data_IF_506361912225
#
_entry.id   IF_506361912225
#
_cell.length_a   1.000
_cell.length_b   1.000
_cell.length_c   1.000
_cell.angle_alpha   90.00
_cell.angle_beta   90.00
_cell.angle_gamma   90.00
#
_symmetry.space_group_name_H-M   'P 1'
#
loop_
_entity.id
_entity.type
_entity.pdbx_description
1 polymer ?
#
# COMPACT_ATOMS: atom_id res chain seq x y z
N UNK A 1 18.08 -11.70 17.60
CA UNK A 1 17.25 -11.72 16.26
C UNK A 1 16.29 -11.13 17.34
N UNK A 2 16.11 -10.05 17.44
CA UNK A 2 15.06 -9.34 18.15
C UNK A 2 13.89 -8.65 17.14
N UNK A 3 12.95 -9.40 17.30
CA UNK A 3 11.50 -9.11 17.40
C UNK A 3 11.00 -8.19 18.10
N UNK A 4 11.70 -6.81 18.33
CA UNK A 4 11.03 -5.88 19.25
C UNK A 4 9.91 -6.15 19.31
N UNK A 5 8.74 -5.98 20.35
CA UNK A 5 7.45 -5.65 20.97
C UNK A 5 7.19 -4.57 20.11
N UNK A 6 6.77 -4.26 19.16
CA UNK A 6 6.14 -3.48 18.39
C UNK A 6 4.52 -3.12 19.46
N UNK A 7 4.46 -1.79 19.91
CA UNK A 7 2.71 -2.01 19.97
C UNK A 7 2.01 -2.32 18.79
N UNK A 8 0.75 -3.45 19.14
CA UNK A 8 -0.23 -3.57 17.81
C UNK A 8 -0.58 -2.44 17.03
N UNK A 9 0.61 -2.51 15.81
CA UNK A 9 0.11 -1.39 14.53
C UNK A 9 -1.74 -1.39 14.04
N UNK A 10 -2.50 -0.09 14.08
CA UNK A 10 -3.95 -0.23 13.35
C UNK A 10 -3.57 -0.50 11.82
N UNK A 11 -4.66 -0.96 11.29
CA UNK A 11 -4.80 -1.07 9.96
C UNK A 11 -6.41 -0.84 10.01
N UNK A 12 -6.37 -0.14 8.45
CA UNK A 12 -7.87 -0.08 7.85
C UNK A 12 -7.77 -0.84 6.61
N UNK A 13 -9.03 -1.56 6.28
CA UNK A 13 -9.19 -2.07 5.12
C UNK A 13 -10.37 -1.65 4.31
N UNK A 14 -10.01 -1.12 3.43
CA UNK A 14 -11.78 -1.27 2.69
C UNK A 14 -11.99 -1.35 1.17
N UNK A 15 -12.38 -2.51 1.44
CA UNK A 15 -12.84 -3.46 0.70
C UNK A 15 -14.18 -3.82 0.63
N UNK A 16 -15.16 -3.82 -0.67
CA UNK A 16 -16.21 -4.35 -0.74
C UNK A 16 -16.70 -6.04 -0.56
N UNK A 17 -15.41 -6.55 -1.19
CA UNK A 17 -15.12 -8.10 -1.21
C UNK A 17 -15.37 -8.62 0.31
N UNK A 18 -15.99 -9.54 0.80
CA UNK A 18 -15.90 -10.07 2.12
C UNK A 18 -15.06 -11.27 2.03
N UNK A 19 -14.55 -11.73 0.81
CA UNK A 19 -13.77 -13.04 1.07
C UNK A 19 -12.25 -12.34 0.83
N UNK A 20 -12.22 -12.12 0.02
CA UNK A 20 -10.56 -10.67 0.02
C UNK A 20 -10.66 -9.81 1.58
N UNK A 21 -11.46 -9.37 1.90
CA UNK A 21 -11.42 -8.66 3.29
C UNK A 21 -10.80 -9.36 4.23
N UNK A 22 -11.56 -10.56 4.09
CA UNK A 22 -11.47 -11.97 4.96
C UNK A 22 -9.09 -12.22 4.90
N UNK A 23 -9.03 -12.85 3.90
CA UNK A 23 -7.30 -13.22 3.21
C UNK A 23 -6.66 -11.92 3.97
N UNK A 24 -7.10 -10.98 3.54
CA UNK A 24 -5.87 -9.69 4.01
C UNK A 24 -6.26 -9.21 5.53
N UNK A 25 -7.09 -9.61 6.06
CA UNK A 25 -6.91 -9.10 7.40
C UNK A 25 -6.45 -10.75 8.21
N UNK A 26 -6.70 -11.64 7.81
CA UNK A 26 -5.75 -13.14 7.96
C UNK A 26 -4.07 -12.43 7.96
N UNK A 27 -3.73 -12.00 7.08
CA UNK A 27 -2.28 -11.59 6.65
C UNK A 27 -1.64 -10.53 7.82
N UNK A 28 -2.54 -9.46 7.82
CA UNK A 28 -2.64 -8.08 8.27
C UNK A 28 -2.14 -8.75 10.35
N UNK A 29 -2.83 -9.74 10.21
CA UNK A 29 -3.37 -10.15 12.45
C UNK A 29 -1.91 -10.89 12.24
N UNK A 30 -2.00 -11.85 11.21
CA UNK A 30 -0.32 -12.58 11.40
C UNK A 30 1.18 -11.34 11.45
N UNK A 31 1.04 -10.01 10.85
CA UNK A 31 1.76 -9.42 10.98
C UNK A 31 1.61 -8.08 11.91
N UNK A 32 0.91 -9.09 13.02
CA UNK A 32 0.09 -8.15 14.45
C UNK A 32 -0.43 -6.50 13.73
N UNK A 33 -1.38 -6.62 13.14
CA UNK A 33 -2.11 -5.64 12.53
C UNK A 33 -3.76 -5.78 13.57
N UNK A 34 -4.12 -4.70 14.21
CA UNK A 34 -5.05 -4.48 14.43
C UNK A 34 -5.90 -3.87 13.18
N UNK A 35 -6.88 -5.01 12.76
CA UNK A 35 -7.25 -4.87 11.79
C UNK A 35 -9.19 -4.35 11.31
N UNK A 36 -9.17 -3.09 10.54
CA UNK A 36 -10.75 -2.50 10.91
C UNK A 36 -10.97 -2.92 9.79
N UNK A 37 -12.44 -2.76 9.30
CA UNK A 37 -12.87 -2.59 8.25
C UNK A 37 -13.41 -1.14 7.96
N UNK A 38 -13.25 -0.80 7.35
CA UNK A 38 -13.96 1.07 7.15
C UNK A 38 -14.19 1.24 5.57
N UNK A 39 -15.06 2.24 5.34
CA UNK A 39 -15.91 3.00 4.42
C UNK A 39 -15.02 4.23 4.12
N UNK A 40 -14.20 4.10 2.85
CA UNK A 40 -13.74 5.33 2.60
C UNK A 40 -13.55 6.82 3.23
N UNK A 41 -14.95 7.44 3.58
CA UNK A 41 -15.68 8.23 3.86
C UNK A 41 -15.70 8.60 5.07
N UNK A 42 -15.51 7.59 6.14
CA UNK A 42 -15.32 7.60 7.44
C UNK A 42 -13.60 7.14 7.56
N UNK A 43 -12.77 7.40 7.20
CA UNK A 43 -11.52 7.14 7.33
C UNK A 43 -10.92 8.37 7.87
N UNK A 44 -11.72 9.32 7.56
CA UNK A 44 -11.12 11.00 7.60
C UNK A 44 -11.14 11.13 9.61
N UNK A 45 -12.58 10.37 9.70
CA UNK A 45 -12.91 10.43 11.42
C UNK A 45 -12.40 9.76 12.33
N UNK A 46 -12.19 8.26 11.52
CA UNK A 46 -11.62 7.24 12.30
C UNK A 46 -9.67 7.10 12.88
N UNK A 47 -9.26 8.44 11.93
CA UNK A 47 -7.67 8.34 12.25
C UNK A 47 -7.50 9.61 13.10
N UNK A 48 -6.94 9.54 13.87
CA UNK A 48 -6.07 10.93 14.67
C UNK A 48 -5.40 11.48 13.96
N UNK A 49 -4.99 12.64 13.99
CA UNK A 49 -3.93 13.74 13.50
C UNK A 49 -2.22 12.92 13.67
N UNK A 50 -1.81 12.37 14.89
CA UNK A 50 -0.88 11.79 15.13
C UNK A 50 -0.46 10.23 15.07
N UNK A 51 -1.51 9.86 14.64
CA UNK A 51 -1.78 8.15 13.72
C UNK A 51 -1.83 7.93 12.56
N UNK A 52 -0.10 7.40 12.50
CA UNK A 52 -0.15 6.80 11.46
C UNK A 52 -0.19 4.90 10.83
N UNK A 53 -1.59 4.86 10.53
CA UNK A 53 -2.30 3.77 10.04
C UNK A 53 -1.86 3.06 8.66
N UNK A 54 -1.55 1.66 8.72
CA UNK A 54 -1.61 0.96 7.37
C UNK A 54 -3.25 1.58 7.05
N UNK A 55 -3.28 2.16 5.59
CA UNK A 55 -4.52 1.96 4.83
C UNK A 55 -4.24 0.96 3.86
N UNK A 56 -5.17 0.17 3.88
CA UNK A 56 -5.12 -0.78 2.12
C UNK A 56 -6.60 -0.60 1.60
N UNK A 57 -6.50 -0.16 0.35
CA UNK A 57 -7.70 -0.05 -0.99
C UNK A 57 -7.83 -0.99 -1.52
N UNK A 58 -9.10 -1.69 -1.81
CA UNK A 58 -9.06 -2.43 -2.67
C UNK A 58 -9.41 -2.10 -3.81
N UNK A 59 -9.36 -2.77 -5.13
CA UNK A 59 -9.90 -2.85 -6.26
C UNK A 59 -12.01 -2.90 -6.82
N UNK A 60 -12.19 -2.39 -6.55
CA UNK A 60 -13.85 -2.64 -6.63
C UNK A 60 -14.25 -1.86 -4.75
N UNK A 61 -13.63 -1.28 -4.63
CA UNK A 61 -13.50 -0.86 -2.98
C UNK A 61 -14.66 0.35 -3.45
N UNK A 62 -16.21 0.42 -3.20
CA UNK A 62 -16.64 1.84 -3.54
C UNK A 62 -15.93 3.26 -2.92
N UNK A 63 -15.41 3.94 -3.46
CA UNK A 63 -14.75 5.53 -3.23
C UNK A 63 -14.70 6.63 -4.02
N UNK A 64 -14.51 7.17 -3.78
CA UNK A 64 -14.15 8.75 -4.19
C UNK A 64 -13.41 9.16 -4.55
N UNK A 65 -12.35 9.90 -5.71
CA UNK A 65 -11.34 9.96 -5.69
C UNK A 65 -11.64 11.37 -4.71
N UNK A 66 -11.84 12.29 -4.44
CA UNK A 66 -12.04 13.55 -3.52
C UNK A 66 -12.30 12.96 -2.03
N UNK A 67 -12.17 11.42 -1.53
CA UNK A 67 -12.39 11.35 -0.15
C UNK A 67 -10.61 11.11 0.57
N UNK A 68 -10.52 10.22 -0.91
CA UNK A 68 -8.76 10.38 -0.62
C UNK A 68 -8.06 11.10 -0.17
N UNK A 69 -8.56 12.26 -1.57
CA UNK A 69 -8.09 13.79 -1.25
C UNK A 69 -8.02 13.97 -0.10
N UNK A 70 -9.07 14.57 0.52
CA UNK A 70 -9.71 15.23 1.21
C UNK A 70 -8.93 14.58 2.94
N UNK A 71 -8.69 12.80 2.76
CA UNK A 71 -7.91 12.21 4.29
C UNK A 71 -6.81 12.43 3.97
N UNK A 72 -5.52 13.23 3.36
CA UNK A 72 -4.35 13.70 2.85
C UNK A 72 -4.54 14.99 3.13
N UNK A 73 -5.30 15.46 2.63
CA UNK A 73 -5.26 17.22 2.78
C UNK A 73 -5.30 17.45 4.40
N UNK A 74 -6.31 16.46 5.22
CA UNK A 74 -6.35 16.72 7.20
C UNK A 74 -5.16 16.25 7.46
N UNK A 75 -4.76 14.74 6.86
CA UNK A 75 -3.39 14.48 7.41
C UNK A 75 -2.34 13.87 6.66
N UNK A 76 -0.99 15.52 6.68
CA UNK A 76 -0.37 15.43 5.62
C UNK A 76 0.73 15.17 5.57
N UNK A 77 1.16 14.31 7.00
CA UNK A 77 2.21 13.44 7.19
C UNK A 77 1.65 12.15 6.77
N UNK A 78 1.20 11.39 6.23
CA UNK A 78 0.10 10.07 6.13
C UNK A 78 1.12 9.35 4.97
N UNK A 79 1.41 8.00 5.68
CA UNK A 79 1.95 7.37 4.78
C UNK A 79 1.14 6.87 2.98
N UNK A 80 1.22 6.95 1.69
CA UNK A 80 0.17 6.39 0.82
C UNK A 80 -0.54 5.38 1.13
N UNK A 81 -1.54 5.22 0.53
CA UNK A 81 -2.53 3.75 1.03
C UNK A 81 -1.60 2.42 0.23
N UNK A 82 -1.93 1.39 0.40
CA UNK A 82 -1.92 0.11 -0.37
C UNK A 82 -2.71 0.04 -1.24
N UNK A 83 -2.86 -0.32 -2.66
CA UNK A 83 -3.88 -0.20 -3.54
C UNK A 83 -3.56 -1.45 -3.82
N UNK A 84 -4.88 -2.22 -3.57
CA UNK A 84 -4.74 -3.86 -3.93
C UNK A 84 -5.46 -4.02 -5.54
N UNK A 85 -4.75 -4.42 -6.29
CA UNK A 85 -5.14 -4.80 -8.06
C UNK A 85 -5.69 -5.78 -7.95
N UNK A 86 -6.50 -6.71 -8.94
CA UNK A 86 -6.93 -7.66 -9.45
C UNK A 86 -5.27 -8.61 -10.05
N UNK A 87 -4.63 -9.87 -9.99
CA UNK A 87 -3.64 -10.31 -10.55
C UNK A 87 -4.30 -10.82 -12.25
N UNK A 88 -2.57 -10.22 -12.43
CA UNK A 88 -3.08 -10.22 -14.14
C UNK A 88 -3.69 -8.97 -14.84
N UNK A 89 -3.83 -7.95 -14.19
CA UNK A 89 -4.24 -6.61 -14.45
C UNK A 89 -3.68 -5.22 -13.98
N UNK A 90 -3.58 -4.63 -14.95
CA UNK A 90 -2.87 -2.96 -14.59
C UNK A 90 -4.24 -2.20 -13.60
N UNK A 91 -3.15 -1.69 -12.68
CA UNK A 91 -3.66 -1.36 -11.30
C UNK A 91 -4.72 0.34 -11.96
N UNK A 92 -6.01 0.27 -11.39
CA UNK A 92 -6.96 1.35 -12.18
C UNK A 92 -6.71 2.60 -11.33
N UNK A 93 -5.62 2.97 -11.40
CA UNK A 93 -4.84 4.10 -10.42
C UNK A 93 -5.01 5.49 -11.24
N UNK A 94 -6.08 6.60 -11.23
CA UNK A 94 -5.81 7.67 -11.65
C UNK A 94 -4.71 8.60 -11.83
N UNK A 95 -4.39 9.57 -12.64
CA UNK A 95 -2.93 10.67 -12.50
C UNK A 95 -3.49 11.12 -11.44
N UNK A 96 -4.36 11.23 -10.92
CA UNK A 96 -4.65 12.59 -9.72
C UNK A 96 -4.11 11.42 -8.35
N UNK A 97 -4.74 10.20 -8.26
CA UNK A 97 -4.30 9.26 -7.04
C UNK A 97 -3.07 8.48 -7.22
N UNK A 98 -1.77 9.13 -8.35
CA UNK A 98 -0.54 8.14 -8.54
C UNK A 98 0.42 8.39 -7.02
N UNK A 99 -0.08 9.93 -6.73
CA UNK A 99 1.11 10.03 -5.31
C UNK A 99 0.15 9.39 -4.22
N UNK A 100 -0.70 8.98 -3.89
CA UNK A 100 -1.44 9.18 -2.98
C UNK A 100 -1.72 7.30 -2.80
N UNK A 101 -1.30 6.11 -3.44
CA UNK A 101 -1.65 4.98 -4.02
C UNK A 101 -0.25 4.30 -4.17
N UNK A 102 0.07 3.28 -3.13
CA UNK A 102 1.33 2.37 -4.00
C UNK A 102 0.68 1.00 -4.04
N UNK A 103 0.40 0.65 -5.44
CA UNK A 103 -0.11 -1.01 -6.18
C UNK A 103 0.93 -1.84 -5.70
N UNK A 104 -0.24 -2.77 -5.73
CA UNK A 104 0.28 -4.20 -5.19
C UNK A 104 -0.55 -5.01 -5.80
N UNK A 105 -0.38 -6.33 -6.56
CA UNK A 105 -0.83 -6.88 -7.07
C UNK A 105 -1.65 -8.39 -5.56
N UNK A 106 -2.93 -8.57 -6.22
CA UNK A 106 -4.32 -9.74 -5.02
C UNK A 106 -4.56 -10.63 -6.14
N UNK A 107 -4.54 -11.79 -5.86
CA UNK A 107 -3.54 -12.60 -4.59
C UNK A 107 -2.02 -12.48 -4.74
N UNK A 108 -1.21 -12.32 -3.79
CA UNK A 108 -0.06 -12.50 -3.87
C UNK A 108 0.50 -13.48 -2.82
N UNK A 109 2.28 -12.98 -3.05
CA UNK A 109 2.79 -13.85 -1.80
C UNK A 109 2.97 -13.03 -0.39
N UNK A 110 3.26 -14.32 0.92
CA UNK A 110 3.54 -13.00 2.17
C UNK A 110 4.53 -12.33 2.03
N UNK A 111 5.67 -12.45 0.71
CA UNK A 111 6.74 -11.83 1.21
C UNK A 111 6.62 -10.52 0.17
N UNK A 112 5.93 -10.40 -0.98
CA UNK A 112 5.44 -9.64 -1.78
C UNK A 112 4.51 -8.43 -0.84
N UNK A 113 3.81 -8.97 -0.13
CA UNK A 113 3.00 -8.39 0.47
C UNK A 113 3.41 -7.21 1.42
N UNK A 114 4.72 -8.13 2.63
CA UNK A 114 5.30 -7.38 3.74
C UNK A 114 6.26 -6.75 2.98
N UNK A 115 6.65 -6.73 1.75
CA UNK A 115 7.59 -5.37 0.31
C UNK A 115 6.69 -4.54 0.47
N UNK A 116 5.51 -4.95 -0.14
CA UNK A 116 4.67 -4.26 -0.55
C UNK A 116 4.25 -2.72 0.79
N UNK A 117 4.31 -3.39 2.10
CA UNK A 117 4.51 -2.38 3.36
C UNK A 117 5.54 -1.72 3.87
N UNK A 118 6.47 -2.08 3.57
CA UNK A 118 7.96 -1.17 3.32
C UNK A 118 8.15 -0.42 2.44
N UNK A 119 7.60 -0.69 1.70
CA UNK A 119 7.67 0.53 0.23
C UNK A 119 7.33 1.49 0.74
N UNK A 120 6.03 1.49 1.41
CA UNK A 120 4.67 2.74 2.32
C UNK A 120 5.78 3.40 3.31
N UNK A 121 6.63 2.51 3.74
CA UNK A 121 7.48 3.35 5.06
C UNK A 121 8.24 4.31 4.66
N UNK A 122 9.11 3.69 3.42
CA UNK A 122 9.95 4.50 2.95
C UNK A 122 9.37 5.65 1.83
N UNK A 123 8.44 5.50 1.43
CA UNK A 123 7.38 6.25 0.35
C UNK A 123 7.19 7.40 1.53
N UNK A 124 6.76 7.50 2.60
CA UNK A 124 6.26 8.63 3.55
C UNK A 124 7.69 9.98 3.51
N UNK A 125 9.31 9.19 3.47
CA UNK A 125 10.26 10.21 3.29
C UNK A 125 10.56 10.84 2.14
N UNK A 126 9.45 10.60 1.09
CA UNK A 126 9.32 11.50 -0.56
C UNK A 126 7.94 11.88 -0.56
N UNK A 127 7.33 12.03 0.29
CA UNK A 127 6.07 13.21 0.57
C UNK A 127 6.30 14.27 1.29
N UNK A 128 7.81 14.55 1.93
CA UNK A 128 7.83 15.34 2.76
C UNK A 128 8.82 16.10 1.49
N UNK A 129 8.99 17.26 1.00
CA UNK A 129 9.37 18.15 -0.17
C UNK A 129 10.58 18.21 0.05
N UNK A 130 11.92 17.91 -0.63
CA UNK A 130 12.86 18.16 -1.13
C UNK A 130 13.70 17.11 -2.17
N UNK A 131 13.44 16.13 -2.05
CA UNK A 131 14.37 15.05 -2.78
C UNK A 131 13.26 14.42 -4.01
N UNK A 132 12.06 14.93 -4.26
CA UNK A 132 11.32 14.30 -5.08
C UNK A 132 11.38 14.35 -6.89
N UNK A 133 12.46 15.19 -7.01
CA UNK A 133 13.04 15.47 -8.61
C UNK A 133 14.14 14.05 -9.23
N UNK A 134 14.82 13.47 -7.98
CA UNK A 134 16.13 12.37 -8.09
C UNK A 134 15.03 11.10 -7.83
N UNK A 135 13.99 10.73 -6.69
CA UNK A 135 13.83 9.71 -6.79
C UNK A 135 12.36 9.46 -7.95
N UNK A 136 11.93 10.45 -8.59
CA UNK A 136 10.66 10.13 -9.38
C UNK A 136 11.38 9.61 -10.73
N UNK A 137 12.97 10.03 -11.12
CA UNK A 137 13.80 9.15 -12.14
C UNK A 137 14.19 7.75 -11.54
N UNK A 138 14.34 7.38 -10.84
CA UNK A 138 14.56 6.22 -9.95
C UNK A 138 13.58 5.19 -10.36
N UNK A 139 12.21 5.96 -9.68
CA UNK A 139 10.67 5.15 -10.32
C UNK A 139 10.61 5.01 -11.63
N UNK A 140 10.33 6.05 -12.27
CA UNK A 140 10.59 5.62 -14.21
C UNK A 140 11.96 4.78 -14.40
N UNK A 141 13.23 4.58 -13.85
CA UNK A 141 13.80 3.59 -14.36
C UNK A 141 13.76 2.09 -13.91
N UNK A 142 12.81 1.88 -12.75
CA UNK A 142 12.50 0.68 -12.03
C UNK A 142 11.35 0.37 -12.71
N UNK A 143 10.20 1.01 -13.07
CA UNK A 143 8.72 0.48 -13.99
C UNK A 143 9.34 -0.26 -15.62
N UNK A 144 10.79 0.75 -16.29
CA UNK A 144 10.65 0.62 -17.58
C UNK A 144 11.62 -0.29 -17.68
N UNK A 145 11.78 -1.37 -17.04
CA UNK A 145 12.89 -2.53 -17.32
C UNK A 145 12.44 -3.70 -17.35
N UNK A 146 11.07 -4.20 -17.46
CA UNK A 146 10.31 -5.04 -16.92
C UNK A 146 10.67 -6.47 -17.96
N UNK A 147 11.27 -5.87 -18.69
CA UNK A 147 11.81 -7.44 -20.12
C UNK A 147 13.13 -7.96 -19.62
N UNK A 148 13.71 -7.52 -18.31
CA UNK A 148 15.17 -8.13 -17.71
C UNK A 148 14.86 -9.29 -16.10
N UNK A 149 13.44 -9.20 -16.12
CA UNK A 149 13.03 -9.99 -15.23
C UNK A 149 12.62 -10.98 -15.86
N UNK A 150 13.30 -11.53 -16.45
CA UNK A 150 13.17 -13.38 -17.01
C UNK A 150 14.77 -13.65 -16.69
N UNK A 151 15.83 -13.29 -16.34
CA UNK A 151 17.13 -14.24 -16.27
C UNK A 151 17.64 -14.18 -15.06
N UNK A 152 17.28 -14.33 -13.68
CA UNK A 152 17.82 -14.27 -12.62
C UNK A 152 17.00 -16.62 -12.28
N UNK A 153 16.66 -17.10 -13.11
CA UNK A 153 16.56 -18.40 -12.49
C UNK A 153 17.25 -19.91 -13.48
N UNK A 154 18.08 -19.43 -14.22
CA UNK A 154 18.78 -20.51 -14.78
C UNK A 154 20.49 -19.73 -14.28
N UNK A 155 21.34 -20.86 -13.20
CA UNK A 155 22.67 -20.86 -13.58
C UNK A 155 22.89 -21.51 -11.92
N UNK A 156 22.30 -22.66 -11.62
CA UNK A 156 22.15 -23.91 -10.55
C UNK A 156 22.01 -24.77 -11.44
N UNK A 157 23.13 -25.12 -12.73
CA UNK A 157 23.44 -26.88 -13.26
C UNK A 157 24.52 -26.20 -14.49
N UNK A 158 25.95 -26.35 -13.50
CA UNK A 158 26.73 -27.27 -14.33
C UNK A 158 28.23 -27.39 -13.20
#
# INVERSE_FOLDING_TARGET
MEVGFMALQKAFVIDDDKSRYAQISTVLNFLNYKVKSLAIDRLQTAVSKDELPLVVLAEGASFKENDVRAFFAKHQNQQPFLYLHNKGKTPKITKILANYLVPLEWPTTYQDFVNGIRRLQSAENSLNEEASRRTAELFKSLVGNSQEIKRVRRLTHC
#
